data_IF_258517698579
#
_entry.id   IF_258517698579
#
_cell.length_a   1.000
_cell.length_b   1.000
_cell.length_c   1.000
_cell.angle_alpha   90.00
_cell.angle_beta   90.00
_cell.angle_gamma   90.00
#
_symmetry.space_group_name_H-M   'P 1'
#
loop_
_entity.id
_entity.type
_entity.pdbx_description
1 polymer ?
#
# COMPACT_ATOMS: atom_id res chain seq x y z
N UNK A 1 -2.60 6.44 -1.90
CA UNK A 1 -1.25 6.22 -1.08
C UNK A 1 -0.20 6.39 -1.61
N UNK A 2 0.78 7.04 -1.14
CA UNK A 2 1.62 8.23 -1.45
C UNK A 2 2.90 6.70 -1.65
N UNK A 3 3.64 6.95 -2.63
CA UNK A 3 4.94 6.34 -2.90
C UNK A 3 6.24 6.43 -2.25
N UNK A 4 6.32 7.80 -1.72
CA UNK A 4 7.53 8.41 -1.08
C UNK A 4 7.82 8.98 0.26
N UNK A 5 8.64 9.21 0.73
CA UNK A 5 9.10 9.91 2.01
C UNK A 5 8.92 11.07 1.82
N UNK A 6 7.86 11.91 2.25
CA UNK A 6 8.22 13.34 1.51
C UNK A 6 8.25 14.32 2.49
N UNK A 7 7.59 13.57 4.04
CA UNK A 7 7.82 14.12 5.51
C UNK A 7 7.49 13.39 6.22
N UNK A 8 8.54 12.70 6.84
CA UNK A 8 8.46 11.49 7.82
C UNK A 8 7.66 12.00 9.34
N UNK A 9 7.96 13.58 9.69
CA UNK A 9 8.24 14.08 10.80
C UNK A 9 6.35 14.60 10.79
N UNK A 10 5.92 15.03 9.79
CA UNK A 10 4.13 15.11 9.57
C UNK A 10 3.55 13.98 9.35
N UNK A 11 4.26 12.70 9.10
CA UNK A 11 3.22 11.38 8.79
C UNK A 11 2.84 11.25 7.22
N UNK A 12 3.87 11.84 6.05
CA UNK A 12 3.72 11.62 4.88
C UNK A 12 4.93 10.83 4.71
N UNK A 13 5.09 9.51 4.70
CA UNK A 13 5.53 8.20 4.49
C UNK A 13 4.89 7.41 3.30
N UNK A 14 6.12 6.90 2.66
CA UNK A 14 6.13 5.78 1.76
C UNK A 14 4.68 5.10 2.39
N UNK A 15 3.43 4.83 1.62
CA UNK A 15 2.38 3.81 1.96
C UNK A 15 1.26 4.89 2.58
N UNK A 16 1.44 6.14 2.95
CA UNK A 16 0.40 6.73 3.71
C UNK A 16 -1.37 6.70 2.73
N UNK A 17 -2.05 6.26 3.13
CA UNK A 17 -3.30 6.58 2.32
C UNK A 17 -3.89 7.96 2.44
N UNK A 18 -3.89 8.39 1.48
CA UNK A 18 -4.66 9.80 1.16
C UNK A 18 -6.18 9.62 0.76
N UNK A 19 -6.77 10.77 0.88
CA UNK A 19 -8.02 11.30 0.42
C UNK A 19 -7.85 12.35 -0.43
N UNK A 20 -8.02 12.39 -1.98
CA UNK A 20 -7.56 13.87 -2.60
C UNK A 20 -9.15 13.92 -2.64
N UNK A 21 -8.45 15.73 -1.72
CA UNK A 21 -10.11 16.73 -1.89
C UNK A 21 -10.30 17.18 -2.88
N UNK A 22 -8.65 17.54 -3.38
CA UNK A 22 -9.20 18.95 -4.20
C UNK A 22 -7.57 19.07 -5.03
N UNK A 23 -7.96 19.08 -6.67
CA UNK A 23 -7.10 18.95 -7.79
C UNK A 23 -6.71 20.11 -8.15
N UNK A 24 -4.91 20.44 -8.16
CA UNK A 24 -4.45 21.87 -8.88
C UNK A 24 -3.63 21.11 -10.14
N UNK A 25 -2.90 22.13 -10.79
CA UNK A 25 -2.05 21.36 -11.83
C UNK A 25 -1.31 21.18 -11.39
N UNK A 26 -0.07 21.39 -10.26
CA UNK A 26 1.03 21.47 -10.03
C UNK A 26 0.84 20.52 -8.46
N UNK A 27 -0.41 20.46 -7.89
CA UNK A 27 -0.53 20.24 -6.68
C UNK A 27 -1.18 19.47 -6.01
N UNK A 28 -1.89 18.32 -5.41
CA UNK A 28 -3.03 17.88 -4.67
C UNK A 28 -3.21 17.93 -3.47
N UNK A 29 -4.58 18.48 -3.19
CA UNK A 29 -4.77 18.69 -1.62
C UNK A 29 -5.60 17.70 -1.53
N UNK A 30 -4.85 17.27 0.00
CA UNK A 30 -5.43 15.83 0.28
C UNK A 30 -5.32 15.95 2.02
N UNK A 31 -6.37 14.81 2.45
CA UNK A 31 -6.76 14.66 3.37
C UNK A 31 -5.68 13.21 4.19
N UNK A 32 -5.29 13.29 5.38
CA UNK A 32 -4.54 11.74 5.83
C UNK A 32 -5.68 10.82 6.03
N UNK A 33 -5.49 9.68 5.84
CA UNK A 33 -6.54 8.45 5.79
C UNK A 33 -5.99 7.07 6.70
N UNK A 34 -4.24 7.38 7.10
CA UNK A 34 -3.90 6.65 8.07
C UNK A 34 -2.91 6.77 8.62
N UNK A 35 -3.02 6.26 10.19
CA UNK A 35 -1.54 6.51 10.78
C UNK A 35 -2.13 7.78 11.76
N UNK A 36 -1.30 8.22 12.80
CA UNK A 36 -1.96 8.97 13.75
C UNK A 36 -2.14 10.46 13.79
N UNK A 37 -1.84 10.78 12.16
CA UNK A 37 -2.44 12.42 11.51
C UNK A 37 -3.38 12.65 10.99
N UNK A 38 -4.38 11.22 11.28
CA UNK A 38 -5.55 11.09 10.35
C UNK A 38 -6.73 12.48 10.57
N UNK A 39 -7.13 12.88 9.15
CA UNK A 39 -8.14 14.04 8.61
C UNK A 39 -7.06 15.27 8.75
N UNK A 40 -5.71 15.18 8.78
CA UNK A 40 -4.95 16.07 8.49
C UNK A 40 -5.21 16.67 6.84
N UNK A 41 -4.87 17.64 6.62
CA UNK A 41 -4.42 18.02 5.25
C UNK A 41 -3.34 18.24 5.35
N UNK A 42 -2.76 18.02 3.64
CA UNK A 42 -1.43 18.17 3.22
C UNK A 42 -1.81 18.12 1.86
N UNK A 43 -0.53 18.71 1.25
CA UNK A 43 -0.23 19.27 -0.23
C UNK A 43 0.34 18.79 -0.75
N UNK A 44 0.29 17.55 -1.59
CA UNK A 44 1.26 16.52 -2.36
C UNK A 44 1.74 17.26 -3.72
N UNK A 45 2.88 17.73 -3.75
CA UNK A 45 3.60 18.09 -5.21
C UNK A 45 3.91 17.28 -5.90
N UNK A 46 4.25 17.59 -7.57
CA UNK A 46 4.53 16.48 -8.26
C UNK A 46 6.36 16.20 -8.12
N UNK A 47 6.75 15.41 -7.70
CA UNK A 47 8.27 14.85 -7.91
C UNK A 47 8.75 14.73 -9.27
N UNK A 48 9.99 14.96 -8.80
CA UNK A 48 10.73 14.15 -10.15
C UNK A 48 11.33 12.40 -9.88
N UNK A 49 11.68 11.68 -10.68
CA UNK A 49 11.52 10.45 -10.62
C UNK A 49 13.02 10.02 -12.02
N UNK A 50 13.64 9.38 -11.26
CA UNK A 50 14.86 9.15 -12.35
C UNK A 50 14.71 7.74 -12.66
N UNK A 51 14.97 6.90 -13.93
CA UNK A 51 15.63 5.49 -14.20
C UNK A 51 16.27 5.14 -13.48
N UNK A 52 16.48 3.85 -13.13
CA UNK A 52 17.78 3.14 -12.76
C UNK A 52 19.26 2.96 -13.45
N UNK A 53 20.19 2.67 -12.77
CA UNK A 53 21.37 2.87 -12.98
C UNK A 53 21.52 1.49 -13.70
N UNK A 54 22.38 1.70 -15.14
CA UNK A 54 22.32 0.37 -15.90
C UNK A 54 21.64 0.89 -17.09
N UNK A 55 20.79 1.68 -17.68
CA UNK A 55 20.39 2.10 -18.72
C UNK A 55 21.02 2.84 -19.43
N UNK A 56 20.98 2.60 -21.21
CA UNK A 56 21.88 3.88 -21.86
C UNK A 56 21.66 5.67 -21.38
N UNK A 57 20.21 5.35 -21.01
CA UNK A 57 20.03 7.16 -20.98
C UNK A 57 19.19 6.80 -19.47
N UNK A 58 19.70 8.32 -19.17
CA UNK A 58 19.01 8.44 -18.19
C UNK A 58 17.41 9.45 -17.86
N UNK A 59 16.29 8.78 -18.25
CA UNK A 59 14.79 9.32 -18.21
C UNK A 59 14.69 9.78 -16.37
N UNK A 60 13.85 11.43 -16.79
CA UNK A 60 13.39 11.65 -15.88
C UNK A 60 11.79 12.27 -16.48
N UNK A 61 10.97 11.73 -15.21
CA UNK A 61 9.87 11.51 -15.12
C UNK A 61 9.21 12.32 -13.88
N UNK A 62 8.41 13.54 -14.55
CA UNK A 62 8.05 14.48 -13.25
C UNK A 62 6.41 14.30 -13.02
N UNK A 63 6.54 13.33 -11.69
CA UNK A 63 4.61 13.21 -11.48
C UNK A 63 4.02 12.85 -10.21
N UNK A 64 2.73 13.73 -9.70
CA UNK A 64 2.65 13.41 -8.43
C UNK A 64 3.64 11.69 -7.77
N UNK A 65 3.80 11.54 -6.81
CA UNK A 65 4.11 10.36 -6.21
C UNK A 65 3.07 9.58 -5.21
N UNK A 66 1.89 9.50 -5.76
CA UNK A 66 0.03 8.46 -5.44
C UNK A 66 0.30 7.73 -6.52
N UNK A 67 -0.39 6.78 -6.14
CA UNK A 67 -1.06 5.43 -6.51
C UNK A 67 -2.72 5.59 -6.04
N UNK A 68 -3.78 4.81 -6.60
CA UNK A 68 -4.93 4.50 -6.09
C UNK A 68 -4.34 3.64 -5.09
N UNK A 69 -5.67 3.13 -4.26
CA UNK A 69 -5.33 2.25 -3.24
C UNK A 69 -6.52 1.89 -2.22
N UNK A 70 -7.41 2.24 -3.25
CA UNK A 70 -8.95 1.21 -3.11
C UNK A 70 -8.42 -0.56 -3.05
N UNK A 71 -7.52 -1.14 -4.21
CA UNK A 71 -7.12 -2.45 -3.69
C UNK A 71 -5.50 -2.34 -3.90
N UNK A 72 -5.00 -3.17 -3.06
CA UNK A 72 -3.03 -3.17 -3.43
C UNK A 72 -2.76 -4.58 -2.93
N UNK A 73 -1.52 -5.19 -3.52
CA UNK A 73 -1.00 -6.41 -3.25
C UNK A 73 -0.34 -6.36 -1.91
N UNK A 74 -0.38 -8.17 -1.42
CA UNK A 74 -0.25 -8.33 -0.28
C UNK A 74 1.01 -7.99 0.20
N UNK A 75 1.70 -7.48 -0.80
CA UNK A 75 3.29 -7.21 -0.82
C UNK A 75 3.80 -5.94 -0.36
N UNK A 76 2.77 -4.96 -0.87
CA UNK A 76 2.27 -3.70 -0.84
C UNK A 76 1.94 -3.21 0.88
N UNK A 77 0.89 -3.98 0.96
CA UNK A 77 0.11 -3.85 2.58
C UNK A 77 0.92 -4.54 3.99
N UNK A 78 2.01 -4.94 3.20
CA UNK A 78 3.09 -5.72 4.28
C UNK A 78 3.59 -4.37 5.02
N UNK A 79 3.46 -4.61 6.59
CA UNK A 79 3.73 -3.37 7.34
C UNK A 79 2.71 -2.23 7.94
N UNK A 80 1.37 -2.20 7.21
CA UNK A 80 0.77 -1.48 7.29
C UNK A 80 -0.26 -2.25 8.01
N UNK A 81 -1.08 -1.52 9.19
CA UNK A 81 -2.32 -2.05 9.96
C UNK A 81 -3.43 -1.13 9.27
N UNK A 82 -4.79 -1.91 9.13
CA UNK A 82 -6.05 -1.61 8.61
C UNK A 82 -6.73 -2.03 9.62
N UNK A 83 -8.14 -0.96 9.47
CA UNK A 83 -9.21 -1.72 10.77
C UNK A 83 -9.80 -2.42 9.95
N UNK A 84 -10.11 -2.51 8.43
CA UNK A 84 -10.96 -3.76 7.92
C UNK A 84 -10.19 -4.09 6.83
N UNK A 85 -10.03 -5.23 6.22
CA UNK A 85 -9.57 -6.09 4.87
C UNK A 85 -10.28 -7.08 4.42
N UNK A 86 -10.65 -5.95 2.66
CA UNK A 86 -11.26 -7.44 1.82
C UNK A 86 -9.86 -8.31 1.46
N UNK A 87 -9.68 -9.38 1.31
CA UNK A 87 -8.61 -10.51 0.69
C UNK A 87 -9.40 -11.11 -0.27
N UNK A 88 -9.20 -10.64 -1.62
CA UNK A 88 -9.17 -11.18 -2.93
C UNK A 88 -8.22 -12.30 -2.81
N UNK A 89 -8.84 -13.12 -3.38
CA UNK A 89 -7.86 -14.58 -3.71
C UNK A 89 -8.88 -15.74 -5.10
N UNK A 90 -9.34 -15.04 -5.58
CA UNK A 90 -8.87 -15.64 -7.01
C UNK A 90 -8.45 -16.52 -7.17
N UNK A 91 -6.90 -16.00 -7.56
CA UNK A 91 -6.48 -17.00 -7.58
C UNK A 91 -5.36 -17.38 -6.30
N UNK A 92 -4.61 -18.97 -6.01
CA UNK A 92 -4.04 -18.69 -4.87
C UNK A 92 -2.64 -17.92 -4.26
N UNK A 93 -2.42 -17.83 -3.39
CA UNK A 93 -1.20 -16.89 -2.81
C UNK A 93 0.16 -18.19 -3.52
N UNK A 94 1.07 -17.41 -3.73
CA UNK A 94 2.49 -18.42 -4.30
C UNK A 94 3.18 -18.03 -3.41
N UNK A 95 3.55 -17.37 -2.19
CA UNK A 95 4.97 -16.93 -1.32
C UNK A 95 4.56 -17.82 0.04
N UNK A 96 6.08 -18.36 0.47
CA UNK A 96 5.62 -18.31 2.08
C UNK A 96 5.31 -17.52 2.82
N UNK A 97 4.18 -17.57 3.81
CA UNK A 97 3.63 -16.55 4.61
C UNK A 97 3.22 -15.92 3.52
N UNK A 98 2.55 -15.69 2.74
CA UNK A 98 1.89 -14.43 2.20
C UNK A 98 0.31 -14.80 2.64
N UNK A 99 -0.37 -15.18 3.00
CA UNK A 99 -1.36 -15.77 3.53
C UNK A 99 -1.55 -15.32 4.81
N UNK A 100 -0.68 -15.41 5.54
CA UNK A 100 -0.67 -14.50 7.10
C UNK A 100 -0.24 -13.31 7.04
N UNK A 101 0.74 -12.90 6.21
CA UNK A 101 1.19 -11.33 5.86
C UNK A 101 -0.49 -10.47 5.63
N UNK A 102 -1.60 -11.20 5.04
CA UNK A 102 -2.54 -10.83 4.44
C UNK A 102 -3.58 -10.40 5.44
N UNK A 103 -3.62 -12.05 6.03
CA UNK A 103 -4.85 -12.22 7.27
C UNK A 103 -4.04 -10.96 8.70
N UNK A 104 -3.23 -10.94 8.60
CA UNK A 104 -2.77 -10.18 9.88
C UNK A 104 -2.84 -8.62 9.54
N UNK A 105 -3.34 -8.26 8.45
CA UNK A 105 -3.08 -6.45 8.29
C UNK A 105 -4.34 -5.43 8.91
N UNK A 106 -5.31 -6.74 9.52
CA UNK A 106 -6.24 -6.89 10.66
C UNK A 106 -6.38 -7.21 11.72
N UNK A 107 -6.74 -6.19 12.95
CA UNK A 107 -6.23 -6.31 14.44
C UNK A 107 -7.43 -7.07 14.67
N UNK A 108 -8.75 -7.31 13.69
CA UNK A 108 -9.82 -7.93 14.72
C UNK A 108 -10.50 -9.10 13.25
N UNK A 109 -10.92 -10.00 13.56
CA UNK A 109 -11.24 -11.08 12.85
C UNK A 109 -12.47 -10.68 11.81
N UNK A 110 -13.65 -9.57 12.57
CA UNK A 110 -14.71 -9.31 12.25
C UNK A 110 -13.92 -8.25 10.90
N UNK A 111 -12.79 -7.89 10.99
CA UNK A 111 -12.52 -6.39 10.10
C UNK A 111 -11.68 -7.48 8.91
N UNK A 112 -11.83 -8.92 8.81
CA UNK A 112 -11.17 -9.59 7.73
C UNK A 112 -12.87 -10.18 6.81
N UNK A 113 -12.44 -10.15 5.75
CA UNK A 113 -13.36 -11.04 4.69
C UNK A 113 -12.58 -11.20 3.83
N UNK A 114 -12.48 -12.48 2.91
CA UNK A 114 -11.71 -13.06 2.45
C UNK A 114 -12.83 -14.25 1.24
N UNK A 115 -12.53 -13.25 -0.05
CA UNK A 115 -13.44 -13.82 -1.04
C UNK A 115 -12.42 -15.03 -1.53
N UNK A 116 -12.87 -16.69 -1.65
CA UNK A 116 -12.61 -17.49 -2.16
C UNK A 116 -13.34 -18.55 -3.44
N UNK A 117 -12.91 -18.70 -4.55
CA UNK A 117 -14.25 -19.17 -5.69
C UNK A 117 -14.63 -20.55 -5.12
N UNK A 118 -13.91 -21.27 -4.26
CA UNK A 118 -13.99 -22.63 -3.82
C UNK A 118 -13.95 -22.86 -2.57
N UNK A 119 -14.48 -22.14 -2.05
CA UNK A 119 -14.12 -21.70 -0.46
C UNK A 119 -13.02 -22.60 0.38
N UNK A 120 -11.45 -22.54 -0.37
CA UNK A 120 -10.55 -23.32 0.07
C UNK A 120 -9.68 -22.04 -0.43
N UNK A 121 -8.42 -22.59 0.52
CA UNK A 121 -7.18 -21.06 0.29
C UNK A 121 -6.01 -21.79 0.71
N UNK A 122 -5.47 -22.11 -0.35
CA UNK A 122 -3.74 -22.97 -0.11
C UNK A 122 -2.85 -22.10 0.32
N UNK A 123 -2.57 -22.64 1.46
CA UNK A 123 -1.64 -21.64 2.38
C UNK A 123 -0.16 -22.13 2.26
N UNK A 124 0.55 -21.48 1.75
CA UNK A 124 2.13 -21.97 1.23
C UNK A 124 3.29 -21.88 2.48
N UNK A 125 4.08 -22.71 3.10
CA UNK A 125 4.29 -23.23 4.10
C UNK A 125 5.88 -24.05 3.75
N UNK A 126 6.93 -22.77 3.90
CA UNK A 126 8.49 -23.71 4.04
C UNK A 126 8.83 -24.04 5.25
N UNK A 127 8.82 -25.54 5.24
CA UNK A 127 8.69 -26.41 6.63
C UNK A 127 10.50 -25.81 7.35
N UNK A 128 11.24 -25.92 6.68
CA UNK A 128 12.38 -25.49 6.83
C UNK A 128 12.67 -24.05 7.58
N UNK A 129 11.89 -23.01 7.50
CA UNK A 129 11.90 -21.69 7.91
C UNK A 129 10.90 -21.83 9.54
N UNK A 130 10.46 -22.63 9.87
CA UNK A 130 9.44 -22.53 10.79
C UNK A 130 10.58 -23.31 12.31
N UNK A 131 11.76 -23.69 12.30
CA UNK A 131 12.31 -24.80 13.21
C UNK A 131 11.83 -26.22 13.24
#
# INVERSE_FOLDING_TARGET
>A
MLLRNLDVRNGLCNGTRLIVTHFGRFVLGCKIASGDRIGQFALIPRIENYTEKGVPFRLRRRQFPVRLAYAMTINKAQGQSLTSVGVHLGVDVFSHGQLYVALSRARQREGVKVYSPDRRVKNIVIKAVLG
#
